data_IF_729510314816
#
_entry.id   IF_729510314816
#
_cell.length_a   1.000
_cell.length_b   1.000
_cell.length_c   1.000
_cell.angle_alpha   90.00
_cell.angle_beta   90.00
_cell.angle_gamma   90.00
#
_symmetry.space_group_name_H-M   'P 1'
#
loop_
_entity.id
_entity.type
_entity.pdbx_description
1 polymer ?
#
# COMPACT_ATOMS: atom_id res chain seq x y z
N UNK A 1 -14.67 18.41 50.34
CA UNK A 1 -14.54 17.33 49.21
C UNK A 1 -14.41 17.90 47.82
N UNK A 2 -13.22 18.26 47.16
CA UNK A 2 -12.52 18.00 46.61
C UNK A 2 -12.56 17.68 45.30
N UNK A 3 -13.21 18.13 44.14
CA UNK A 3 -12.16 18.53 43.11
C UNK A 3 -12.27 17.39 41.96
N UNK A 4 -13.33 17.83 40.88
CA UNK A 4 -13.07 17.72 39.69
C UNK A 4 -11.34 17.46 39.41
N UNK A 5 -10.43 16.68 38.35
CA UNK A 5 -9.49 16.70 37.78
C UNK A 5 -9.47 16.40 36.13
N UNK A 6 -9.88 17.74 35.55
CA UNK A 6 -9.32 17.67 34.41
C UNK A 6 -8.01 17.06 33.77
N UNK A 7 -8.25 16.38 33.11
CA UNK A 7 -6.90 15.82 32.31
C UNK A 7 -6.77 16.62 31.41
N UNK A 8 -5.70 17.54 31.28
CA UNK A 8 -5.63 17.91 29.81
C UNK A 8 -5.11 17.04 28.60
N UNK A 9 -6.17 17.17 27.29
CA UNK A 9 -5.18 16.76 26.47
C UNK A 9 -4.37 17.68 25.86
N UNK A 10 -2.71 16.99 26.40
CA UNK A 10 -1.43 18.29 25.29
C UNK A 10 -1.99 18.06 24.10
N UNK A 11 -2.56 18.76 22.69
CA UNK A 11 -2.73 18.59 21.65
C UNK A 11 -0.87 18.86 21.25
N UNK A 12 0.10 18.33 20.82
CA UNK A 12 1.37 18.50 19.77
C UNK A 12 0.94 19.40 19.20
N UNK A 13 1.42 20.43 19.46
CA UNK A 13 1.59 21.90 18.08
C UNK A 13 2.96 21.29 17.66
N UNK A 14 2.84 20.52 16.16
CA UNK A 14 4.10 20.55 15.34
C UNK A 14 3.94 21.96 15.03
N UNK A 15 5.20 22.67 15.20
CA UNK A 15 5.58 23.52 14.75
C UNK A 15 6.43 23.66 13.61
N UNK A 16 5.24 24.35 12.40
CA UNK A 16 5.75 23.72 10.83
C UNK A 16 7.07 24.93 10.32
N UNK A 17 8.22 24.93 10.66
CA UNK A 17 9.26 26.31 10.08
C UNK A 17 8.63 25.86 8.89
N UNK A 18 9.10 26.94 8.27
CA UNK A 18 8.97 27.23 6.55
C UNK A 18 9.61 26.53 6.05
N UNK A 19 9.68 25.39 5.10
CA UNK A 19 10.26 24.45 4.40
C UNK A 19 10.46 25.25 2.95
N UNK A 20 11.59 25.80 3.10
CA UNK A 20 12.23 26.32 2.06
C UNK A 20 12.35 25.88 0.17
N UNK A 21 11.79 26.56 -0.55
CA UNK A 21 11.20 25.90 -1.58
C UNK A 21 12.36 25.33 -2.58
N UNK A 22 12.45 24.00 -2.30
CA UNK A 22 12.63 22.84 -3.35
C UNK A 22 12.13 21.49 -2.81
N UNK A 23 10.61 20.91 -3.41
CA UNK A 23 10.32 20.20 -2.78
C UNK A 23 10.93 19.08 -3.12
N UNK A 24 12.18 18.62 -2.39
CA UNK A 24 12.34 16.82 -2.35
C UNK A 24 11.78 16.40 -1.66
N UNK A 25 11.09 16.96 -0.13
CA UNK A 25 10.26 15.86 1.14
C UNK A 25 8.79 16.14 0.52
N UNK A 26 8.24 15.45 0.41
CA UNK A 26 6.50 15.28 0.41
C UNK A 26 6.15 14.57 1.55
N UNK A 27 4.62 15.22 1.68
CA UNK A 27 3.96 14.34 2.78
C UNK A 27 2.63 14.01 2.59
N UNK A 28 1.96 12.64 3.12
CA UNK A 28 0.66 12.61 2.78
C UNK A 28 -0.05 12.43 4.10
N UNK A 29 -1.36 12.75 4.13
CA UNK A 29 -2.55 11.66 5.09
C UNK A 29 -3.62 11.25 4.34
N UNK A 30 -4.75 10.33 4.54
CA UNK A 30 -5.42 9.49 4.48
C UNK A 30 -6.10 9.20 4.89
N UNK A 31 -7.67 8.80 4.99
CA UNK A 31 -8.33 8.46 5.52
C UNK A 31 -9.24 7.28 4.46
N UNK A 32 -9.38 6.42 4.61
CA UNK A 32 -9.71 5.10 3.84
C UNK A 32 -11.19 4.61 4.21
N UNK A 33 -12.42 4.02 3.93
CA UNK A 33 -13.42 2.99 4.00
C UNK A 33 -12.82 2.07 4.68
N UNK A 34 -11.76 1.66 3.61
CA UNK A 34 -11.25 0.13 4.23
C UNK A 34 -9.73 0.29 3.15
N UNK A 35 -8.46 -0.29 3.94
CA UNK A 35 -7.54 -0.69 2.87
C UNK A 35 -7.47 -2.44 2.57
N UNK A 36 -7.08 -2.20 1.06
CA UNK A 36 -7.27 -3.28 0.68
C UNK A 36 -5.55 -3.14 0.10
N UNK A 37 -4.68 -4.45 0.61
CA UNK A 37 -3.73 -4.68 -0.77
C UNK A 37 -3.75 -6.01 -1.29
N UNK A 38 -3.10 -5.83 -2.64
CA UNK A 38 -3.53 -6.95 -3.71
C UNK A 38 -5.28 -7.54 -3.77
N UNK A 39 -5.56 -6.49 -3.36
CA UNK A 39 -7.01 -7.09 -3.51
C UNK A 39 -7.93 -7.55 -2.13
N UNK A 40 -6.69 -7.72 -0.94
CA UNK A 40 -7.46 -8.15 0.49
C UNK A 40 -7.25 -7.28 1.36
N UNK A 41 -8.15 -7.35 1.78
CA UNK A 41 -8.53 -6.33 3.22
C UNK A 41 -7.62 -6.53 4.34
N UNK A 42 -7.21 -5.28 4.93
CA UNK A 42 -6.20 -5.26 5.62
C UNK A 42 -6.64 -5.29 7.16
N UNK A 43 -8.03 -5.28 7.27
CA UNK A 43 -8.49 -5.24 8.96
C UNK A 43 -9.71 -6.43 8.35
N UNK A 44 -9.37 -7.56 9.13
CA UNK A 44 -10.54 -8.83 8.81
C UNK A 44 -11.05 -9.27 10.65
N UNK A 45 -10.74 -8.38 11.63
CA UNK A 45 -11.33 -8.58 12.83
C UNK A 45 -12.80 -8.36 12.91
N UNK A 46 -13.56 -7.37 12.16
CA UNK A 46 -14.84 -7.34 12.47
C UNK A 46 -15.33 -7.50 10.65
N UNK A 47 -16.44 -8.25 10.85
CA UNK A 47 -17.52 -8.79 10.25
C UNK A 47 -18.58 -6.91 9.71
N UNK A 48 -17.73 -6.62 8.95
CA UNK A 48 -18.48 -5.34 8.41
C UNK A 48 -17.74 -4.85 7.40
N UNK A 49 -18.47 -4.55 6.39
CA UNK A 49 -18.50 -3.56 5.20
C UNK A 49 -17.60 -2.69 5.22
N UNK A 50 -17.45 -1.74 6.02
CA UNK A 50 -16.54 -0.25 6.44
C UNK A 50 -15.72 -0.75 7.73
N UNK A 51 -14.26 -0.63 7.58
CA UNK A 51 -13.14 -0.91 8.35
C UNK A 51 -12.32 0.10 8.11
N UNK A 52 -12.47 1.59 8.36
CA UNK A 52 -12.04 2.53 7.89
C UNK A 52 -10.45 2.55 8.51
N UNK A 53 -9.33 2.83 7.75
CA UNK A 53 -7.67 2.87 7.77
C UNK A 53 -7.47 4.27 7.28
N UNK A 54 -6.24 4.88 8.73
CA UNK A 54 -5.45 6.04 8.80
C UNK A 54 -4.18 5.52 8.12
N UNK A 55 -3.96 6.46 6.80
CA UNK A 55 -2.60 5.71 5.92
C UNK A 55 -1.57 7.58 5.92
N UNK A 56 -1.12 6.93 5.71
CA UNK A 56 0.40 8.19 5.12
C UNK A 56 1.73 7.93 5.60
N UNK A 57 2.57 9.03 4.64
CA UNK A 57 3.80 8.75 4.31
C UNK A 57 4.38 10.15 3.85
N UNK A 58 5.89 9.73 3.63
CA UNK A 58 6.96 10.51 3.26
C UNK A 58 7.47 9.96 1.87
N UNK A 59 8.04 10.94 1.61
CA UNK A 59 8.95 10.29 0.20
C UNK A 59 9.79 11.65 0.27
N UNK A 60 11.05 11.52 -0.16
CA UNK A 60 11.84 12.24 -0.42
C UNK A 60 13.11 12.01 -1.97
N UNK A 61 13.14 12.92 -2.56
CA UNK A 61 13.78 12.71 -3.82
C UNK A 61 14.99 13.27 -4.32
N UNK A 62 16.30 12.49 -4.40
CA UNK A 62 16.98 13.04 -4.27
C UNK A 62 17.78 13.87 -5.44
N UNK A 63 16.95 15.21 -5.57
CA UNK A 63 17.08 16.41 -6.75
C UNK A 63 16.62 15.44 -7.69
N UNK A 64 17.85 15.96 -9.09
CA UNK A 64 17.23 15.26 -9.90
C UNK A 64 18.15 13.82 -10.27
N UNK A 65 18.74 13.66 -9.51
CA UNK A 65 19.81 12.14 -9.60
C UNK A 65 18.96 10.88 -9.96
N UNK A 66 17.45 11.09 -9.81
CA UNK A 66 16.70 9.75 -10.42
C UNK A 66 16.55 8.72 -8.52
N UNK A 67 17.30 9.11 -7.68
CA UNK A 67 16.79 8.29 -6.27
C UNK A 67 16.05 8.56 -5.53
N UNK A 68 15.38 8.00 -4.76
CA UNK A 68 14.46 8.27 -3.55
C UNK A 68 14.25 7.33 -2.91
N UNK A 69 14.00 7.93 -1.39
CA UNK A 69 13.41 6.59 -0.60
C UNK A 69 11.96 7.36 -0.36
N UNK A 70 11.26 6.43 0.54
CA UNK A 70 10.12 7.14 1.29
C UNK A 70 9.63 5.82 2.19
N UNK A 71 8.59 6.38 2.89
CA UNK A 71 8.04 5.78 3.90
C UNK A 71 6.46 5.81 3.65
N UNK A 72 5.57 4.58 4.04
CA UNK A 72 4.61 4.58 3.80
C UNK A 72 3.77 3.72 5.11
N UNK A 73 2.60 4.15 5.51
CA UNK A 73 1.97 3.17 7.04
C UNK A 73 0.60 2.98 6.85
N UNK A 74 -0.20 2.38 7.19
CA UNK A 74 -1.24 2.29 7.72
C UNK A 74 -1.84 1.33 8.73
N UNK A 75 -3.01 1.68 9.44
CA UNK A 75 -3.60 0.83 10.72
C UNK A 75 -4.18 -0.45 9.40
N UNK A 76 -3.62 -1.62 10.52
CA UNK A 76 -4.51 -2.83 10.04
C UNK A 76 -4.66 -4.35 11.38
N UNK A 77 -5.33 -5.09 10.98
CA UNK A 77 -5.89 -5.68 11.48
C UNK A 77 -5.80 -7.11 10.91
N UNK A 78 -5.25 -8.38 10.78
CA UNK A 78 -5.04 -9.22 9.60
C UNK A 78 -4.25 -10.01 10.39
N UNK A 79 -3.20 -10.10 11.23
CA UNK A 79 -2.71 -11.30 11.82
C UNK A 79 -2.93 -10.91 13.60
N UNK A 80 -2.46 -12.09 13.95
CA UNK A 80 -2.39 -11.96 15.89
C UNK A 80 -1.72 -10.87 15.73
N UNK A 81 -2.12 -9.62 16.65
CA UNK A 81 -1.26 -8.62 17.44
C UNK A 81 -0.97 -8.02 16.66
N UNK A 82 -0.84 -7.71 15.36
CA UNK A 82 -0.86 -6.73 14.00
C UNK A 82 -1.70 -5.23 14.63
N UNK A 83 -1.26 -3.88 14.22
CA UNK A 83 -1.97 -3.11 14.22
C UNK A 83 -1.94 -1.85 13.61
N UNK A 84 -0.13 -2.26 12.90
CA UNK A 84 0.61 -1.01 11.98
C UNK A 84 1.25 -2.09 10.93
N UNK A 85 0.83 -1.25 9.87
CA UNK A 85 2.11 -1.83 8.33
C UNK A 85 3.20 -0.86 8.67
N UNK A 86 4.49 -0.78 8.51
CA UNK A 86 5.62 0.15 8.19
C UNK A 86 5.87 0.10 7.01
N UNK A 87 6.26 0.42 5.58
CA UNK A 87 6.63 -0.12 4.58
C UNK A 87 7.49 1.31 4.45
N UNK A 88 9.32 0.99 4.25
CA UNK A 88 10.13 1.51 3.47
C UNK A 88 10.28 1.04 2.11
N UNK A 89 10.83 1.86 1.77
CA UNK A 89 11.06 1.97 0.18
C UNK A 89 12.25 3.16 -0.53
N UNK A 90 12.55 2.28 -1.14
CA UNK A 90 13.59 3.56 -2.42
C UNK A 90 13.53 2.97 -3.51
N UNK A 91 14.04 3.59 -4.60
CA UNK A 91 14.70 3.33 -5.97
C UNK A 91 15.16 4.46 -6.83
N UNK A 92 15.46 3.86 -8.13
CA UNK A 92 16.04 4.68 -9.26
C UNK A 92 14.86 4.85 -10.53
N UNK A 93 14.70 6.40 -10.25
CA UNK A 93 13.98 6.80 -11.94
C UNK A 93 14.40 6.63 -12.62
N UNK A 94 14.35 6.96 -13.65
CA UNK A 94 15.01 7.17 -15.08
C UNK A 94 14.07 7.32 -16.31
N UNK A 95 14.26 7.88 -17.46
CA UNK A 95 13.76 7.91 -18.70
C UNK A 95 14.41 7.86 -19.78
N UNK A 96 13.76 6.27 -20.07
CA UNK A 96 14.33 5.51 -21.55
C UNK A 96 13.67 5.80 -22.65
N UNK A 97 13.52 6.68 -23.61
CA UNK A 97 12.92 7.37 -24.17
C UNK A 97 11.53 8.28 -23.93
N UNK A 98 10.46 7.27 -24.35
CA UNK A 98 8.91 7.46 -24.07
C UNK A 98 8.73 6.66 -22.33
N UNK A 99 9.52 5.81 -22.68
CA UNK A 99 9.35 5.35 -20.94
C UNK A 99 9.85 5.68 -20.17
N UNK A 100 9.01 5.78 -18.77
CA UNK A 100 9.43 5.90 -17.27
C UNK A 100 10.32 4.98 -16.58
N UNK A 101 11.34 4.43 -16.46
CA UNK A 101 11.54 3.12 -16.04
C UNK A 101 11.66 3.32 -14.45
N UNK A 102 10.99 2.40 -13.31
CA UNK A 102 11.30 2.51 -12.06
C UNK A 102 11.90 0.89 -11.55
N UNK A 103 12.96 0.96 -10.68
CA UNK A 103 13.64 0.38 -9.83
C UNK A 103 14.43 -0.23 -8.51
N UNK A 104 13.23 -0.65 -8.10
CA UNK A 104 13.50 -0.24 -6.32
C UNK A 104 13.27 -1.57 -5.47
N UNK A 105 13.37 -1.26 -4.26
CA UNK A 105 12.72 -2.23 -3.28
C UNK A 105 11.85 -1.35 -2.18
N UNK A 106 11.15 -2.96 -1.40
CA UNK A 106 10.16 -2.45 -0.56
C UNK A 106 10.33 -3.15 0.41
N UNK A 107 10.49 -3.02 1.81
CA UNK A 107 10.37 -3.66 2.92
C UNK A 107 8.85 -3.12 3.67
N UNK A 108 7.99 -4.40 3.63
CA UNK A 108 6.95 -4.31 4.65
C UNK A 108 7.46 -4.55 6.13
N UNK A 109 6.92 -3.77 6.83
CA UNK A 109 7.11 -4.44 8.72
C UNK A 109 5.81 -4.48 8.87
N UNK A 110 5.24 -5.19 9.82
CA UNK A 110 4.22 -5.65 10.86
C UNK A 110 4.52 -5.69 12.47
N UNK A 111 4.31 -5.09 12.52
CA UNK A 111 4.08 -4.25 14.11
C UNK A 111 3.76 -5.37 14.79
N UNK A 112 4.33 -6.03 15.64
CA UNK A 112 3.56 -7.06 16.44
C UNK A 112 3.31 -8.35 15.96
N UNK A 113 3.58 -8.35 14.81
CA UNK A 113 4.17 -9.82 13.72
C UNK A 113 4.88 -10.10 13.05
N UNK A 114 6.35 -10.26 13.14
CA UNK A 114 7.12 -10.22 12.52
C UNK A 114 6.94 -11.51 10.92
N UNK A 115 5.89 -13.02 11.17
CA UNK A 115 5.64 -13.02 10.26
C UNK A 115 5.10 -12.78 8.86
N UNK A 116 4.18 -11.21 9.00
CA UNK A 116 3.57 -10.65 7.84
C UNK A 116 4.69 -9.26 6.78
N UNK A 117 6.12 -9.71 7.82
CA UNK A 117 7.11 -9.00 7.67
C UNK A 117 7.69 -9.51 5.86
N UNK A 118 7.90 -8.59 4.76
CA UNK A 118 7.98 -9.03 3.46
C UNK A 118 9.25 -8.13 2.64
N UNK A 119 10.07 -8.51 2.08
CA UNK A 119 11.12 -7.76 1.57
C UNK A 119 10.67 -8.26 -0.12
N UNK A 120 10.68 -6.83 -0.80
CA UNK A 120 10.31 -7.37 -2.24
C UNK A 120 11.67 -6.28 -3.39
N UNK A 121 11.67 -7.04 -4.17
CA UNK A 121 12.07 -6.08 -5.41
C UNK A 121 11.35 -5.99 -6.02
N UNK A 122 11.54 -4.62 -7.51
CA UNK A 122 10.53 -4.50 -8.04
C UNK A 122 10.98 -3.74 -9.42
N UNK A 123 10.43 -3.98 -10.82
CA UNK A 123 10.55 -3.29 -11.89
C UNK A 123 9.48 -2.91 -12.62
N UNK A 124 9.00 -1.18 -12.57
CA UNK A 124 8.05 -0.54 -13.24
C UNK A 124 8.23 -0.06 -14.66
N UNK A 125 7.67 0.02 -15.62
CA UNK A 125 7.94 0.32 -16.96
C UNK A 125 6.28 1.31 -16.92
N UNK A 126 6.69 2.71 -17.77
CA UNK A 126 5.33 3.53 -17.54
C UNK A 126 5.48 4.38 -19.10
N UNK A 127 4.50 3.95 -19.80
CA UNK A 127 4.25 4.59 -20.76
C UNK A 127 2.73 5.27 -21.19
N UNK A 128 2.94 6.61 -21.47
CA UNK A 128 1.81 7.42 -21.32
C UNK A 128 0.41 7.33 -19.76
N UNK A 129 -0.65 6.24 -20.23
CA UNK A 129 -1.51 6.23 -18.84
C UNK A 129 -0.97 5.13 -18.25
N UNK A 130 -0.57 4.07 -19.05
CA UNK A 130 -0.57 2.67 -18.69
C UNK A 130 0.72 2.45 -18.20
N UNK A 131 1.00 1.84 -16.57
CA UNK A 131 2.23 1.18 -16.42
C UNK A 131 2.02 -0.29 -15.98
N UNK A 132 3.35 -0.59 -16.25
CA UNK A 132 3.34 -2.48 -15.80
C UNK A 132 4.58 -2.66 -14.86
N UNK A 133 4.05 -3.11 -13.64
CA UNK A 133 5.53 -3.62 -12.42
C UNK A 133 5.09 -4.73 -11.88
N UNK A 134 6.39 -5.40 -11.74
CA UNK A 134 6.60 -6.62 -11.34
C UNK A 134 7.66 -6.62 -9.86
N UNK A 135 6.33 -7.46 -9.37
CA UNK A 135 7.18 -7.34 -7.80
C UNK A 135 7.85 -8.95 -7.65
N UNK A 136 9.13 -9.17 -6.70
CA UNK A 136 9.39 -10.54 -6.80
C UNK A 136 10.07 -10.60 -5.33
N UNK A 137 9.75 -11.74 -4.13
CA UNK A 137 9.60 -11.38 -2.97
C UNK A 137 10.90 -11.92 -2.58
N UNK A 138 11.72 -11.40 -1.78
CA UNK A 138 13.49 -11.86 -1.46
C UNK A 138 13.42 -12.69 0.25
N UNK A 139 13.09 -12.37 0.99
CA UNK A 139 12.56 -12.43 2.01
C UNK A 139 12.07 -13.92 2.24
N UNK A 140 12.02 -14.64 2.97
CA UNK A 140 11.48 -15.93 3.69
C UNK A 140 10.11 -15.87 4.12
N UNK A 141 9.91 -14.51 4.61
CA UNK A 141 8.46 -14.68 5.13
C UNK A 141 7.71 -13.84 3.85
N UNK A 142 6.69 -14.11 3.69
CA UNK A 142 5.66 -13.49 2.83
C UNK A 142 4.33 -13.04 3.47
N UNK A 143 4.05 -11.79 3.55
CA UNK A 143 2.81 -11.77 4.12
C UNK A 143 1.86 -12.60 4.83
N UNK A 144 2.75 -13.65 5.85
CA UNK A 144 2.00 -14.24 6.92
C UNK A 144 2.04 -16.02 6.15
N UNK A 145 1.77 -16.14 5.30
CA UNK A 145 1.95 -17.66 4.27
C UNK A 145 2.83 -18.37 4.72
N UNK A 146 4.10 -17.77 4.33
CA UNK A 146 5.01 -18.81 4.46
C UNK A 146 5.17 -19.08 5.97
N UNK A 147 5.41 -18.03 6.68
CA UNK A 147 6.00 -18.18 8.51
C UNK A 147 6.73 -18.61 8.67
N UNK A 148 8.36 -18.17 8.22
CA UNK A 148 9.16 -18.76 8.34
C UNK A 148 9.95 -18.41 9.67
N UNK A 149 9.55 -17.38 10.37
CA UNK A 149 10.31 -17.05 11.59
C UNK A 149 9.17 -17.41 12.19
N UNK A 150 8.16 -17.99 12.13
CA UNK A 150 7.36 -18.82 13.42
C UNK A 150 7.41 -20.35 13.45
N UNK A 151 8.65 -20.83 12.49
CA UNK A 151 9.34 -22.31 12.42
C UNK A 151 8.48 -23.15 11.59
N UNK A 152 7.92 -22.39 10.69
CA UNK A 152 7.07 -23.52 9.32
C UNK A 152 8.14 -24.07 8.97
N UNK A 153 9.44 -23.89 8.52
CA UNK A 153 10.15 -24.14 8.11
C UNK A 153 10.15 -23.83 6.48
N UNK A 154 9.14 -23.19 6.02
CA UNK A 154 8.58 -22.87 4.14
C UNK A 154 8.97 -21.84 4.07
N UNK A 155 9.29 -21.38 2.59
CA UNK A 155 9.71 -20.19 2.36
C UNK A 155 8.28 -19.72 1.31
N UNK A 156 8.51 -18.48 1.07
CA UNK A 156 7.65 -17.47 0.37
C UNK A 156 8.34 -16.57 -0.55
N UNK A 157 9.90 -16.75 -0.33
CA UNK A 157 11.05 -16.17 -1.56
C UNK A 157 10.66 -17.04 -2.93
N UNK A 158 10.85 -15.86 -3.69
CA UNK A 158 10.26 -16.56 -5.42
C UNK A 158 8.51 -16.10 -5.56
N UNK A 159 8.13 -15.94 -4.09
CA UNK A 159 6.65 -15.37 -4.53
C UNK A 159 6.35 -13.99 -5.88
N UNK A 160 5.90 -13.69 -7.01
CA UNK A 160 5.86 -13.03 -7.84
C UNK A 160 4.60 -12.19 -8.10
N UNK A 161 4.80 -10.81 -8.00
CA UNK A 161 3.66 -10.14 -8.34
C UNK A 161 3.34 -8.85 -9.47
N UNK A 162 2.75 -9.35 -10.47
CA UNK A 162 2.60 -8.66 -11.51
C UNK A 162 1.20 -7.66 -12.01
N UNK A 163 1.16 -6.60 -12.12
CA UNK A 163 0.05 -5.40 -12.07
C UNK A 163 0.53 -5.01 -13.11
N UNK A 164 -0.61 -4.31 -13.68
CA UNK A 164 -1.04 -3.52 -14.99
C UNK A 164 -2.09 -2.39 -14.42
N UNK A 165 -1.18 -1.17 -14.32
CA UNK A 165 -2.40 -0.50 -14.16
C UNK A 165 -2.85 0.80 -15.37
N UNK A 166 -3.74 1.34 -15.80
CA UNK A 166 -3.86 2.47 -16.53
C UNK A 166 -4.10 4.03 -15.34
N UNK A 167 -4.16 4.88 -15.72
CA UNK A 167 -3.95 5.97 -14.70
C UNK A 167 -4.73 7.46 -15.92
N UNK A 168 -5.30 8.04 -15.90
CA UNK A 168 -5.20 8.98 -16.73
C UNK A 168 -6.44 10.73 -16.17
N UNK A 169 -5.77 11.46 -16.26
CA UNK A 169 -7.47 12.65 -16.30
C UNK A 169 -7.61 12.57 -17.33
N UNK A 170 -8.92 12.31 -17.35
CA UNK A 170 -10.00 12.66 -18.34
C UNK A 170 -10.94 14.07 -18.82
N UNK A 171 -11.16 14.48 -17.35
CA UNK A 171 -11.27 15.70 -17.15
C UNK A 171 -10.78 17.13 -16.31
N UNK A 172 -11.05 17.98 -16.06
CA UNK A 172 -10.21 18.99 -15.28
C UNK A 172 -10.50 18.32 -13.81
N UNK A 173 -9.32 17.88 -13.16
CA UNK A 173 -9.17 17.95 -11.93
C UNK A 173 -10.16 16.36 -11.74
N UNK A 174 -10.17 15.22 -12.60
CA UNK A 174 -10.84 14.27 -12.51
C UNK A 174 -9.70 13.73 -13.32
N UNK A 175 -9.40 12.32 -12.35
CA UNK A 175 -8.62 11.07 -12.86
C UNK A 175 -9.11 9.90 -12.71
N UNK A 176 -9.14 8.83 -13.78
CA UNK A 176 -9.83 7.33 -13.90
C UNK A 176 -8.58 6.58 -13.52
N UNK A 177 -8.67 5.80 -12.93
CA UNK A 177 -7.79 4.81 -12.42
C UNK A 177 -8.58 3.28 -12.88
N UNK A 178 -7.48 2.50 -13.51
CA UNK A 178 -8.41 1.22 -13.20
C UNK A 178 -6.61 0.12 -12.90
N UNK A 179 -7.04 -1.04 -12.75
CA UNK A 179 -5.41 -1.83 -12.74
C UNK A 179 -6.42 -3.31 -12.44
N UNK A 180 -5.61 -4.16 -12.70
CA UNK A 180 -5.46 -6.10 -12.62
C UNK A 180 -4.17 -6.50 -12.01
N UNK A 181 -4.14 -7.29 -11.03
CA UNK A 181 -3.35 -7.35 -10.35
C UNK A 181 -2.98 -9.54 -10.37
N UNK A 182 -1.82 -10.02 -10.24
CA UNK A 182 -1.59 -11.65 -10.21
C UNK A 182 -0.71 -11.76 -9.39
N UNK A 183 -0.99 -12.26 -8.34
CA UNK A 183 -0.29 -13.28 -7.51
C UNK A 183 -0.37 -14.51 -7.97
N UNK A 184 1.36 -14.67 -8.01
CA UNK A 184 1.77 -16.25 -7.94
C UNK A 184 2.57 -16.42 -7.05
N UNK A 185 1.99 -17.49 -5.87
CA UNK A 185 2.84 -17.70 -5.15
C UNK A 185 4.23 -18.72 -4.93
N UNK A 186 5.08 -18.80 -4.54
CA UNK A 186 6.68 -19.84 -4.23
C UNK A 186 5.62 -21.09 -3.95
N UNK A 187 6.67 -22.23 -4.18
CA UNK A 187 6.46 -23.72 -4.65
C UNK A 187 5.93 -24.02 -3.38
N UNK A 188 6.82 -23.63 -1.79
CA UNK A 188 5.70 -23.99 -0.66
C UNK A 188 4.82 -23.85 0.02
N UNK A 189 4.70 -22.23 -0.42
CA UNK A 189 2.94 -21.69 -0.24
C UNK A 189 1.83 -22.52 -1.19
N UNK A 190 2.54 -23.13 -2.28
CA UNK A 190 1.66 -23.80 -2.96
C UNK A 190 1.49 -25.08 -3.00
N UNK A 191 2.34 -25.53 -1.85
CA UNK A 191 2.44 -26.96 -1.17
C UNK A 191 1.48 -27.31 -0.15
N UNK A 192 0.86 -25.77 0.34
CA UNK A 192 -0.05 -25.80 1.27
C UNK A 192 -1.48 -25.81 0.97
N UNK A 193 -1.71 -25.64 -0.57
CA UNK A 193 -2.91 -25.74 -1.52
C UNK A 193 -3.23 -24.46 -1.73
N UNK A 194 -2.59 -23.55 -1.31
CA UNK A 194 -2.88 -21.89 -1.37
C UNK A 194 -3.20 -21.85 -3.06
N UNK A 195 -4.20 -20.98 -3.47
CA UNK A 195 -4.03 -21.05 -4.89
C UNK A 195 -3.60 -19.65 -5.55
N UNK A 196 -2.60 -19.69 -6.36
CA UNK A 196 -2.68 -17.85 -7.22
C UNK A 196 -3.82 -17.14 -7.87
N UNK A 197 -3.84 -16.33 -7.28
CA UNK A 197 -4.90 -15.40 -7.46
C UNK A 197 -4.68 -14.05 -8.24
N UNK A 198 -5.83 -13.49 -8.66
CA UNK A 198 -6.57 -12.13 -9.64
C UNK A 198 -6.71 -11.00 -8.86
N UNK A 199 -6.52 -9.85 -8.85
CA UNK A 199 -6.81 -8.70 -8.01
C UNK A 199 -7.19 -7.51 -9.16
N UNK A 200 -8.18 -6.55 -8.92
CA UNK A 200 -8.50 -5.57 -9.27
C UNK A 200 -9.28 -4.92 -9.21
N UNK A 201 -8.87 -3.34 -9.39
CA UNK A 201 -9.43 -2.23 -8.86
C UNK A 201 -10.12 -0.94 -10.01
N UNK A 202 -11.03 -0.64 -9.84
CA UNK A 202 -11.20 0.01 -10.88
C UNK A 202 -12.31 1.85 -10.29
N UNK A 203 -11.47 2.81 -10.43
CA UNK A 203 -12.31 3.76 -9.96
C UNK A 203 -11.90 5.36 -10.26
N UNK A 204 -11.85 6.13 -9.53
CA UNK A 204 -11.05 7.66 -9.94
C UNK A 204 -10.95 8.18 -8.75
N UNK A 205 -10.66 9.64 -8.76
CA UNK A 205 -10.36 10.39 -8.07
C UNK A 205 -10.76 12.08 -8.40
N UNK A 206 -11.53 13.01 -7.38
CA UNK A 206 -11.34 14.51 -7.64
C UNK A 206 -10.82 14.94 -7.11
N UNK A 207 -9.79 16.32 -7.89
CA UNK A 207 -8.79 16.71 -6.67
C UNK A 207 -9.49 18.23 -6.60
N UNK A 208 -9.59 18.10 -5.38
CA UNK A 208 -10.60 19.85 -4.95
C UNK A 208 -9.75 20.59 -5.38
N UNK A 209 -8.33 20.24 -5.22
CA UNK A 209 -6.80 21.95 -5.13
C UNK A 209 -6.63 21.95 -3.84
N UNK A 210 -4.73 22.33 -3.81
CA UNK A 210 -4.42 22.52 -2.45
C UNK A 210 -4.40 21.27 -1.90
N UNK A 211 -4.21 20.10 -2.72
CA UNK A 211 -3.61 18.81 -1.83
C UNK A 211 -4.54 18.40 -1.43
N UNK A 212 -5.72 18.55 -1.53
CA UNK A 212 -6.78 17.64 -1.17
C UNK A 212 -7.93 17.14 -2.09
N UNK A 213 -7.97 15.80 -2.47
CA UNK A 213 -8.27 14.72 -3.24
C UNK A 213 -9.59 13.86 -2.40
N UNK A 214 -10.65 13.64 -3.14
CA UNK A 214 -11.79 12.47 -2.83
C UNK A 214 -11.22 11.09 -4.23
N UNK A 215 -10.77 9.62 -3.29
CA UNK A 215 -11.23 8.83 -4.09
C UNK A 215 -12.25 7.79 -4.22
N UNK A 216 -12.79 7.45 -4.60
CA UNK A 216 -13.77 5.85 -5.28
C UNK A 216 -13.13 5.47 -6.09
N UNK A 217 -13.28 3.73 -5.69
CA UNK A 217 -13.13 2.52 -6.00
C UNK A 217 -13.31 1.37 -5.42
N UNK A 218 -13.84 0.20 -6.66
CA UNK A 218 -13.90 -1.01 -6.41
C UNK A 218 -13.22 -1.95 -6.55
N UNK A 219 -12.33 -2.57 -5.87
CA UNK A 219 -11.15 -3.35 -5.39
C UNK A 219 -11.90 -4.39 -4.81
N UNK A 220 -11.56 -5.55 -5.52
CA UNK A 220 -11.27 -6.76 -4.67
C UNK A 220 -10.78 -8.04 -5.35
N UNK A 221 -11.00 -9.04 -5.37
CA UNK A 221 -9.71 -10.15 -5.92
C UNK A 221 -11.10 -11.35 -6.20
N UNK A 222 -10.20 -12.82 -7.16
CA UNK A 222 -11.07 -13.57 -6.87
C UNK A 222 -10.58 -14.90 -6.39
N UNK A 223 -10.75 -15.74 -6.44
CA UNK A 223 -10.78 -16.94 -5.28
C UNK A 223 -11.52 -16.72 -3.94
N UNK A 224 -12.35 -16.22 -3.95
CA UNK A 224 -13.28 -16.23 -3.19
C UNK A 224 -13.51 -17.35 -2.12
N UNK A 225 -13.65 -18.60 -2.91
CA UNK A 225 -14.19 -19.72 -2.18
C UNK A 225 -13.20 -20.36 -1.11
N UNK A 226 -11.49 -19.67 -1.59
CA UNK A 226 -10.47 -19.83 -0.83
C UNK A 226 -10.11 -19.09 0.00
N UNK A 227 -10.24 -17.55 -0.40
CA UNK A 227 -9.46 -16.75 0.37
C UNK A 227 -10.74 -16.07 1.68
N UNK A 228 -11.67 -16.27 1.18
CA UNK A 228 -13.04 -15.99 1.54
C UNK A 228 -13.46 -14.22 1.63
N UNK A 229 -13.93 -13.78 2.94
CA UNK A 229 -14.27 -12.60 2.81
C UNK A 229 -13.33 -11.54 2.60
N UNK A 230 -12.22 -11.71 2.63
CA UNK A 230 -10.79 -10.33 2.65
C UNK A 230 -11.16 -10.31 0.44
N UNK A 231 -11.42 -11.18 0.11
CA UNK A 231 -11.15 -11.07 -1.38
C UNK A 231 -12.84 -11.24 -1.62
N UNK A 232 -13.31 -10.14 -1.26
CA UNK A 232 -14.90 -9.43 -2.06
C UNK A 232 -14.56 -8.16 -2.48
N UNK A 233 -15.36 -7.59 -3.71
CA UNK A 233 -15.39 -6.50 -4.15
C UNK A 233 -15.80 -5.70 -2.78
N UNK A 234 -15.53 -4.45 -2.50
CA UNK A 234 -15.48 -3.32 -1.80
C UNK A 234 -15.87 -2.12 -2.35
N UNK A 235 -16.54 -1.00 -2.46
CA UNK A 235 -16.40 0.24 -2.68
C UNK A 235 -15.44 0.71 -1.55
N UNK A 236 -14.45 1.32 -2.05
CA UNK A 236 -13.70 2.20 -0.95
C UNK A 236 -13.52 3.48 -1.57
N UNK A 237 -13.95 4.46 -0.65
CA UNK A 237 -13.56 5.73 -0.40
C UNK A 237 -12.63 6.37 0.01
N UNK A 238 -11.69 7.26 -0.09
CA UNK A 238 -10.54 7.69 0.29
C UNK A 238 -10.67 8.91 0.09
N UNK A 239 -10.19 9.88 1.24
CA UNK A 239 -9.66 11.23 1.62
C UNK A 239 -8.85 11.51 1.56
N UNK A 240 -7.26 12.33 0.67
CA UNK A 240 -6.41 12.72 1.37
C UNK A 240 -6.05 13.43 1.54
N UNK A 241 -5.35 14.42 1.99
CA UNK A 241 -4.36 15.46 2.34
C UNK A 241 -2.84 15.31 1.82
N UNK A 242 -2.50 16.06 0.63
CA UNK A 242 -0.85 16.26 0.54
C UNK A 242 -0.21 17.81 0.80
N UNK A 243 1.14 17.35 1.17
CA UNK A 243 1.79 18.59 1.93
C UNK A 243 3.49 18.30 0.64
#
# INVERSE_FOLDING_TARGET
MSRASLKSLAIACVAIAPLWAHAQLTANVSLTTNYKFRGQDQDTGRNKAVKPALQGGFDYTFGDSGWYIGNWNSSVDWLPRNSLETDFYGGYKFKAGEVDLDFGALQYLYSGNSSGNTTELYGAATYGPFTAKYSHTVSKDYFGWAGEKAGSGLSGRNTGYLWLGFTQEVMPKVTVKASLGFTRFASDIKGLGVPNYMDYSVGGAYDFGDGVSLGAAVTGANKKSYFGDVNKARLIVTLTKTL
#
